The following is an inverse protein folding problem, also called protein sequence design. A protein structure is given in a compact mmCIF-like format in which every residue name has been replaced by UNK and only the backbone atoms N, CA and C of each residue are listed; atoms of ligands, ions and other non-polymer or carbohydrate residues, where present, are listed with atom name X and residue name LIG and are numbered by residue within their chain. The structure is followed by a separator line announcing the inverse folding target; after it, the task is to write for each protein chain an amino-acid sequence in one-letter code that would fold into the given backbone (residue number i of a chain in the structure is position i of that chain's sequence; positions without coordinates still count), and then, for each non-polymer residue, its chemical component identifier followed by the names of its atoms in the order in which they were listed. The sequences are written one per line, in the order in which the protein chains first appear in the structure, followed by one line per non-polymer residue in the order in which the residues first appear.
data_IF_799625428249
#
_entry.id   IF_799625428249
#
_cell.length_a   1.000
_cell.length_b   1.000
_cell.length_c   1.000
_cell.angle_alpha   90.00
_cell.angle_beta   90.00
_cell.angle_gamma   90.00
#
_symmetry.space_group_name_H-M   'P 1'
#
loop_
_entity.id
_entity.type
_entity.pdbx_description
1 polymer ?
#
# COMPACT_ATOMS: atom_id res chain seq x y z
N UNK A 1 -13.32 -10.87 23.78
CA UNK A 1 -12.29 -10.54 24.86
C UNK A 1 -12.97 -11.04 26.45
N UNK A 2 -13.79 -10.06 26.19
CA UNK A 2 -14.39 -9.73 27.75
C UNK A 2 -15.26 -10.80 28.17
N UNK A 3 -15.79 -11.61 26.87
CA UNK A 3 -17.35 -13.14 27.02
C UNK A 3 -15.90 -14.15 27.00
N UNK A 4 -15.03 -14.29 26.95
CA UNK A 4 -14.06 -15.68 26.72
C UNK A 4 -12.73 -14.48 27.29
N UNK A 5 -12.25 -14.70 28.66
CA UNK A 5 -10.83 -13.92 29.31
C UNK A 5 -9.98 -14.78 29.16
N UNK A 6 -9.71 -15.93 28.36
CA UNK A 6 -8.78 -16.57 28.36
C UNK A 6 -7.83 -17.03 27.05
N UNK A 7 -8.34 -16.42 26.05
CA UNK A 7 -7.73 -16.76 24.83
C UNK A 7 -6.11 -16.00 24.61
N UNK A 8 -5.18 -16.39 24.55
CA UNK A 8 -3.59 -16.13 24.13
C UNK A 8 -3.47 -15.36 23.05
N UNK A 9 -4.70 -15.56 21.88
CA UNK A 9 -4.37 -15.20 20.30
C UNK A 9 -5.60 -14.43 19.66
N UNK A 10 -5.38 -13.24 18.99
CA UNK A 10 -6.57 -13.20 18.65
C UNK A 10 -6.11 -12.84 16.97
N UNK A 11 -7.21 -13.57 16.17
CA UNK A 11 -7.01 -13.40 14.73
C UNK A 11 -8.16 -12.65 14.55
N UNK A 12 -8.10 -11.79 13.57
CA UNK A 12 -8.90 -11.15 12.85
C UNK A 12 -9.00 -11.22 11.48
N UNK A 13 -9.96 -11.48 10.72
CA UNK A 13 -10.07 -11.54 9.04
C UNK A 13 -10.29 -10.10 8.66
N UNK A 14 -11.31 -9.33 8.60
CA UNK A 14 -11.13 -8.22 7.55
C UNK A 14 -11.31 -7.15 8.46
N UNK A 15 -10.67 -6.85 9.97
CA UNK A 15 -10.77 -5.88 10.73
C UNK A 15 -9.79 -4.65 9.99
N UNK A 16 -9.95 -3.69 10.75
CA UNK A 16 -9.07 -2.39 10.72
C UNK A 16 -8.18 -2.82 11.65
N UNK A 17 -6.96 -2.81 10.53
CA UNK A 17 -4.94 -3.38 11.38
C UNK A 17 -5.43 -2.64 12.49
N UNK A 18 -5.31 -1.46 13.36
CA UNK A 18 -4.95 -1.05 14.53
C UNK A 18 -5.74 -1.84 15.16
N UNK A 19 -6.72 -2.21 15.06
CA UNK A 19 -8.37 -2.53 15.88
C UNK A 19 -7.51 -3.90 16.85
N UNK A 20 -6.35 -4.90 16.61
CA UNK A 20 -5.99 -5.30 17.20
C UNK A 20 -5.14 -5.50 18.36
N UNK A 21 -4.35 -4.60 17.90
CA UNK A 21 -3.36 -3.98 18.80
C UNK A 21 -4.07 -3.33 20.26
N UNK A 22 -5.34 -2.40 19.86
CA UNK A 22 -5.54 -1.80 20.07
C UNK A 22 -6.97 -1.93 21.24
N UNK A 23 -7.15 -3.51 20.74
CA UNK A 23 -8.62 -4.20 21.53
C UNK A 23 -7.36 -4.86 22.66
N UNK A 24 -6.12 -5.65 22.41
CA UNK A 24 -5.21 -6.17 23.14
C UNK A 24 -5.09 -5.08 24.22
N UNK A 25 -4.22 -4.17 24.08
CA UNK A 25 -4.35 -2.56 25.23
C UNK A 25 -5.22 -2.18 25.79
N UNK A 26 -6.60 -2.33 25.10
CA UNK A 26 -7.62 -1.53 25.98
C UNK A 26 -8.32 -2.56 26.57
N UNK A 27 -8.00 -4.10 26.51
CA UNK A 27 -8.60 -5.35 27.74
C UNK A 27 -7.58 -4.87 28.67
N UNK A 28 -6.13 -5.61 28.40
CA UNK A 28 -5.29 -5.36 29.63
C UNK A 28 -5.45 -3.96 30.60
N UNK A 29 -5.43 -2.88 29.92
CA UNK A 29 -5.77 -1.68 30.91
C UNK A 29 -7.23 -1.84 31.66
N UNK A 30 -8.30 -2.47 31.13
CA UNK A 30 -9.43 -2.61 31.92
C UNK A 30 -9.17 -3.86 32.88
N UNK A 31 -8.60 -4.76 32.48
CA UNK A 31 -8.58 -5.39 33.67
C UNK A 31 -7.74 -4.96 35.25
N UNK A 32 -6.47 -4.03 34.26
CA UNK A 32 -5.45 -3.54 35.40
C UNK A 32 -6.17 -2.98 36.36
N UNK A 33 -7.06 -2.06 36.13
CA UNK A 33 -7.58 -0.75 36.49
C UNK A 33 -8.87 -1.50 36.75
N UNK A 34 -9.69 -2.18 36.75
CA UNK A 34 -11.06 -3.08 37.05
C UNK A 34 -12.22 -1.74 36.38
N UNK A 35 -12.06 -1.13 35.05
CA UNK A 35 -12.99 0.10 34.43
C UNK A 35 -13.32 -0.75 33.67
N UNK A 36 -14.55 -0.34 33.63
CA UNK A 36 -15.00 -0.66 31.81
C UNK A 36 -14.37 -0.06 30.72
N UNK A 37 -14.53 -0.86 29.77
CA UNK A 37 -13.64 -0.41 28.29
C UNK A 37 -14.46 0.81 27.87
N UNK A 38 -15.28 1.20 28.31
CA UNK A 38 -16.11 2.76 27.92
C UNK A 38 -15.84 4.17 28.57
N UNK A 39 -15.04 3.82 29.68
CA UNK A 39 -14.36 4.44 30.61
C UNK A 39 -13.06 4.96 30.13
N UNK A 40 -12.18 4.57 29.16
CA UNK A 40 -10.99 4.93 29.11
C UNK A 40 -10.96 6.29 27.77
N UNK A 41 -9.95 7.34 28.62
CA UNK A 41 -9.98 8.68 27.78
C UNK A 41 -9.35 8.15 26.24
N UNK A 42 -9.70 9.29 25.75
CA UNK A 42 -9.90 9.39 24.74
C UNK A 42 -7.99 9.58 24.58
N UNK A 43 -7.02 10.10 25.34
CA UNK A 43 -5.65 10.20 25.48
C UNK A 43 -4.75 8.44 25.21
N UNK A 44 -5.72 7.77 25.77
CA UNK A 44 -5.18 6.47 26.68
C UNK A 44 -5.41 5.73 25.13
N UNK A 45 -6.96 5.59 24.43
CA UNK A 45 -7.18 5.32 23.09
C UNK A 45 -6.41 6.02 22.17
N UNK A 46 -5.91 6.94 22.34
CA UNK A 46 -5.32 7.56 21.13
C UNK A 46 -3.86 7.28 21.15
N UNK A 47 -2.76 7.03 22.40
CA UNK A 47 -1.69 6.21 22.09
C UNK A 47 -2.20 4.64 21.31
N UNK A 48 -3.01 3.70 22.11
CA UNK A 48 -3.15 2.65 21.88
C UNK A 48 -3.01 2.18 19.72
N UNK A 49 -3.86 3.12 19.56
CA UNK A 49 -4.73 3.51 18.52
C UNK A 49 -2.98 3.86 17.50
N UNK A 50 -2.18 4.74 18.15
CA UNK A 50 -1.24 5.01 17.43
C UNK A 50 -0.16 4.12 17.41
N UNK A 51 0.08 3.45 18.49
CA UNK A 51 0.98 2.22 18.57
C UNK A 51 0.33 0.85 17.69
N UNK A 52 -0.82 1.02 17.43
CA UNK A 52 -1.51 0.01 16.33
C UNK A 52 -1.14 0.47 14.83
N UNK A 53 -1.49 1.79 14.58
CA UNK A 53 -0.78 2.38 13.44
C UNK A 53 0.07 2.21 12.91
N UNK A 54 0.91 1.84 13.72
CA UNK A 54 3.10 1.73 13.45
C UNK A 54 2.90 0.20 13.62
N UNK A 55 2.44 -0.57 14.34
CA UNK A 55 2.73 -2.01 14.20
C UNK A 55 1.89 -2.86 13.91
N UNK A 56 0.49 -1.97 12.50
CA UNK A 56 0.00 -3.01 11.52
C UNK A 56 0.98 -3.58 10.39
N UNK A 57 2.41 -2.42 10.34
CA UNK A 57 3.29 -2.97 9.67
C UNK A 57 4.77 -3.24 10.12
N UNK A 58 4.66 -3.62 11.28
CA UNK A 58 5.56 -3.82 11.81
C UNK A 58 7.10 -2.79 11.78
N UNK A 59 8.22 -3.96 11.41
CA UNK A 59 8.94 -3.19 11.62
C UNK A 59 9.65 -1.98 9.99
N UNK A 60 8.28 -1.59 9.10
CA UNK A 60 8.88 -1.33 8.30
C UNK A 60 9.22 0.57 8.90
N UNK A 61 9.13 0.78 9.80
CA UNK A 61 9.15 1.64 10.57
C UNK A 61 10.74 2.21 11.29
N UNK A 62 11.25 1.15 11.07
CA UNK A 62 12.81 1.06 11.47
C UNK A 62 13.43 1.21 10.03
N UNK A 63 15.19 1.54 10.23
CA UNK A 63 16.10 1.70 9.37
C UNK A 63 17.20 1.15 9.98
N UNK A 64 17.71 0.50 9.02
CA UNK A 64 17.13 -0.32 7.91
C UNK A 64 15.67 -1.04 8.17
N UNK A 65 14.54 -1.73 6.75
CA UNK A 65 13.51 -2.43 7.41
C UNK A 65 13.97 -3.49 8.22
N UNK A 66 13.08 -3.70 9.33
CA UNK A 66 13.27 -4.81 10.33
C UNK A 66 12.24 -5.95 9.85
N UNK A 67 12.34 -7.02 10.05
CA UNK A 67 11.42 -8.03 9.69
C UNK A 67 10.16 -8.01 10.79
N UNK A 68 10.57 -7.60 11.60
CA UNK A 68 9.59 -7.03 13.05
C UNK A 68 9.79 -5.94 13.78
N UNK A 69 8.78 -5.62 14.45
CA UNK A 69 9.09 -4.89 15.58
C UNK A 69 8.18 -5.32 17.16
N UNK A 70 8.71 -5.03 17.88
CA UNK A 70 8.47 -5.12 19.75
C UNK A 70 7.46 -3.65 19.91
N UNK A 71 6.51 -3.61 20.74
CA UNK A 71 6.02 -2.09 21.25
C UNK A 71 6.12 -2.86 22.49
N UNK A 72 6.35 -2.11 23.33
CA UNK A 72 6.09 -1.64 24.82
C UNK A 72 5.28 -0.63 25.23
N UNK A 73 4.38 -1.32 26.13
CA UNK A 73 2.83 0.06 26.12
C UNK A 73 2.79 0.19 28.06
N UNK A 74 3.17 1.26 28.33
CA UNK A 74 2.92 1.81 29.72
C UNK A 74 1.49 1.87 30.16
N UNK A 75 1.12 1.90 31.53
CA UNK A 75 -0.22 2.37 31.81
C UNK A 75 -0.94 3.88 31.83
N UNK A 76 -0.24 4.64 30.95
CA UNK A 76 -0.52 5.85 30.85
C UNK A 76 -0.51 6.09 29.17
N UNK A 77 -0.52 4.97 28.29
CA UNK A 77 -0.63 4.46 26.97
C UNK A 77 0.55 4.71 26.37
N UNK A 78 1.56 5.60 26.75
CA UNK A 78 2.95 5.61 26.19
C UNK A 78 3.65 4.18 25.76
N UNK A 79 4.39 4.63 24.71
CA UNK A 79 4.55 3.37 24.73
C UNK A 79 6.18 3.58 23.48
N UNK A 80 6.83 2.14 23.55
CA UNK A 80 8.42 2.51 23.14
C UNK A 80 8.27 1.25 22.15
N UNK A 81 8.93 2.01 20.81
CA UNK A 81 9.06 0.88 19.84
C UNK A 81 10.31 0.59 19.52
N UNK A 82 10.66 -0.67 19.63
CA UNK A 82 12.28 -0.98 18.85
C UNK A 82 11.98 -2.46 17.77
N UNK A 83 12.95 -2.50 16.78
CA UNK A 83 13.12 -3.23 15.84
C UNK A 83 13.46 -4.73 16.60
N UNK A 84 13.29 -5.97 15.49
CA UNK A 84 13.67 -7.44 15.88
C UNK A 84 14.75 -7.45 15.50
N UNK A 85 15.55 -6.65 13.93
CA UNK A 85 16.70 -7.03 13.81
C UNK A 85 17.44 -6.15 14.45
N UNK A 86 18.61 -6.17 15.07
CA UNK A 86 19.83 -5.96 16.09
C UNK A 86 20.32 -5.03 15.27
N UNK A 87 20.95 -5.00 13.55
CA UNK A 87 21.22 -4.22 12.68
C UNK A 87 20.07 -2.81 12.42
N UNK A 88 18.94 -2.90 12.97
CA UNK A 88 18.33 -1.66 11.92
C UNK A 88 18.00 -1.08 13.47
N UNK A 89 17.19 0.37 13.66
CA UNK A 89 16.70 1.26 14.76
C UNK A 89 15.59 1.79 13.93
N UNK A 90 14.89 2.07 15.10
CA UNK A 90 13.94 2.82 15.04
C UNK A 90 14.41 4.01 15.22
N UNK A 91 14.31 5.41 14.69
CA UNK A 91 14.73 7.13 15.02
C UNK A 91 13.34 7.76 14.76
N UNK A 92 13.61 9.39 15.49
CA UNK A 92 12.11 9.76 15.94
C UNK A 92 11.56 10.10 14.33
N UNK A 93 12.59 10.29 13.15
CA UNK A 93 12.15 10.90 11.87
C UNK A 93 11.80 9.44 11.38
N UNK A 94 11.85 8.02 11.72
CA UNK A 94 11.53 7.06 11.05
C UNK A 94 10.48 6.65 12.01
N UNK A 95 9.72 6.44 12.96
CA UNK A 95 8.56 6.23 13.25
C UNK A 95 7.52 7.80 13.27
N UNK A 96 7.99 8.49 12.88
CA UNK A 96 7.11 10.23 12.58
C UNK A 96 6.68 9.35 11.55
N UNK A 97 7.64 9.56 10.48
CA UNK A 97 7.39 9.19 8.93
C UNK A 97 6.48 8.01 8.59
N UNK A 98 6.60 6.89 9.85
CA UNK A 98 5.58 5.77 9.01
C UNK A 98 3.92 5.75 9.60
N UNK A 99 4.21 6.93 10.81
CA UNK A 99 2.46 7.62 11.46
C UNK A 99 2.11 7.64 10.02
N UNK A 100 2.41 8.68 9.11
CA UNK A 100 1.89 9.17 8.22
C UNK A 100 1.72 8.21 6.82
N UNK A 101 2.34 7.05 7.11
CA UNK A 101 2.04 6.16 5.81
C UNK A 101 0.66 5.90 5.35
N UNK A 102 0.41 6.08 4.28
CA UNK A 102 -0.89 5.47 3.84
C UNK A 102 -2.18 6.35 3.79
N UNK A 103 -1.87 7.00 4.49
CA UNK A 103 -2.56 8.31 5.14
C UNK A 103 -3.16 9.89 3.95
N UNK A 104 -4.22 10.42 3.96
CA UNK A 104 -4.54 11.62 3.06
C UNK A 104 -4.04 12.70 3.31
N UNK A 105 -3.80 12.64 5.24
CA UNK A 105 -3.66 13.89 5.84
C UNK A 105 -2.20 13.37 6.98
N UNK A 106 -1.50 14.31 7.59
CA UNK A 106 -0.22 13.92 8.46
C UNK A 106 -0.62 13.83 10.19
N UNK A 107 -1.66 14.63 10.31
CA UNK A 107 -2.77 15.00 11.36
C UNK A 107 -3.80 14.39 11.90
N UNK A 108 -4.48 14.57 11.27
CA UNK A 108 -5.90 13.60 11.36
C UNK A 108 -6.24 12.45 11.37
N UNK A 109 -6.26 11.03 11.19
CA UNK A 109 -6.12 9.84 10.74
C UNK A 109 -7.57 9.29 10.84
N UNK A 110 -8.44 9.34 9.84
CA UNK A 110 -10.20 9.20 9.91
C UNK A 110 -10.06 7.93 9.95
N UNK A 111 -10.53 6.83 10.95
CA UNK A 111 -11.62 5.57 10.89
C UNK A 111 -12.71 5.26 11.22
N UNK A 112 -12.95 3.63 11.28
CA UNK A 112 -13.87 3.41 12.55
C UNK A 112 -14.15 3.77 13.62
N UNK A 113 -15.24 4.53 13.82
CA UNK A 113 -15.61 4.94 14.94
C UNK A 113 -14.98 5.95 15.16
N UNK A 114 -14.34 6.92 14.86
CA UNK A 114 -13.64 8.26 14.95
C UNK A 114 -12.01 8.48 14.33
N UNK A 115 -11.28 9.53 14.54
CA UNK A 115 -10.27 9.91 14.53
C UNK A 115 -9.23 9.89 15.16
N UNK A 116 -7.79 9.47 15.13
CA UNK A 116 -7.09 9.41 15.27
C UNK A 116 -6.24 10.35 15.20
N UNK A 117 -5.90 11.66 16.17
CA UNK A 117 -4.77 12.62 16.21
C UNK A 117 -3.56 12.57 16.54
N UNK A 118 -2.52 12.67 16.02
CA UNK A 118 -1.77 12.67 15.72
C UNK A 118 -0.43 14.03 16.28
N UNK A 119 -1.04 15.15 16.34
CA UNK A 119 -0.84 16.71 15.82
C UNK A 119 -0.17 17.26 17.28
N UNK A 120 -0.47 16.83 18.34
CA UNK A 120 0.33 16.57 19.44
C UNK A 120 1.48 15.60 19.70
N UNK A 121 1.57 14.33 19.29
CA UNK A 121 2.66 13.49 19.46
C UNK A 121 4.14 13.82 19.04
N UNK A 122 4.53 13.41 20.12
CA UNK A 122 6.18 13.88 20.32
C UNK A 122 6.84 12.19 20.30
N UNK A 123 7.67 12.53 19.65
CA UNK A 123 8.92 11.03 19.35
C UNK A 123 10.24 11.71 19.87
N UNK A 124 10.76 10.16 21.08
CA UNK A 124 11.81 10.81 21.74
C UNK A 124 12.81 9.89 21.49
N UNK A 125 13.97 9.55 21.14
CA UNK A 125 14.80 8.91 20.73
C UNK A 125 15.44 8.07 22.51
N UNK A 126 15.30 6.56 22.51
CA UNK A 126 15.76 6.43 23.93
C UNK A 126 17.43 6.11 23.79
N UNK A 127 18.45 5.98 24.82
CA UNK A 127 19.56 5.74 25.50
C UNK A 127 20.35 4.47 24.87
N UNK A 128 19.47 3.62 24.28
CA UNK A 128 20.03 2.71 23.30
C UNK A 128 20.45 2.76 22.19
N UNK A 129 19.64 4.01 21.51
CA UNK A 129 20.06 4.30 20.60
C UNK A 129 19.38 3.48 19.36
N UNK A 130 18.20 2.90 18.99
CA UNK A 130 17.03 1.85 18.71
C UNK A 130 15.97 1.94 19.01
N UNK A 131 15.55 2.32 19.89
CA UNK A 131 14.07 2.26 20.66
C UNK A 131 14.08 4.09 20.47
N UNK A 132 12.37 4.27 19.62
CA UNK A 132 11.85 5.38 19.91
C UNK A 132 10.43 5.13 20.98
N UNK A 133 10.47 6.37 22.34
CA UNK A 133 8.86 6.19 22.74
C UNK A 133 8.15 7.09 22.05
N UNK A 134 7.04 6.73 22.03
CA UNK A 134 6.08 7.86 21.48
C UNK A 134 4.97 8.47 22.61
N UNK A 135 4.41 9.16 22.41
CA UNK A 135 3.36 9.99 23.05
C UNK A 135 2.56 11.25 22.86
N UNK A 136 1.39 11.15 23.28
CA UNK A 136 0.47 12.60 23.06
C UNK A 136 -0.33 12.19 21.56
N UNK A 137 -1.09 10.97 20.86
CA UNK A 137 -1.85 11.10 20.16
C UNK A 137 -3.29 11.10 21.35
N UNK A 138 -4.14 11.38 20.10
CA UNK A 138 -5.64 11.40 21.04
C UNK A 138 -6.28 10.70 20.01
N UNK A 139 -7.40 9.81 20.09
CA UNK A 139 -9.04 9.32 19.78
C UNK A 139 -9.84 9.91 19.83
N UNK A 140 -10.10 10.63 18.80
CA UNK A 140 -11.86 11.52 18.78
C UNK A 140 -12.54 10.60 18.66
N UNK A 141 -13.53 9.95 19.56
CA UNK A 141 -14.78 9.48 19.24
C UNK A 141 -15.75 10.14 18.89
N UNK A 142 -16.36 9.47 17.37
CA UNK A 142 -17.58 10.45 16.69
C UNK A 142 -18.34 10.73 17.41
N UNK A 143 -19.04 9.49 18.23
CA UNK A 143 -19.53 9.62 19.32
C UNK A 143 -19.49 10.80 20.54
N UNK A 144 -18.71 10.87 20.35
CA UNK A 144 -17.97 12.28 21.70
C UNK A 144 -18.67 13.46 20.90
N UNK A 145 -18.52 13.83 19.78
CA UNK A 145 -19.01 14.52 18.78
C UNK A 145 -20.34 14.86 18.77
N UNK A 146 -21.18 13.97 19.15
CA UNK A 146 -22.73 13.59 18.85
C UNK A 146 -22.72 13.24 17.35
N UNK A 147 -21.78 12.43 16.87
CA UNK A 147 -21.70 11.91 15.43
C UNK A 147 -22.27 10.30 15.88
N UNK A 148 -22.56 10.04 14.85
CA UNK A 148 -22.83 8.33 14.92
C UNK A 148 -21.59 7.76 14.44
N UNK A 149 -21.71 6.50 15.49
CA UNK A 149 -20.05 5.74 14.83
C UNK A 149 -20.30 5.23 13.53
N UNK A 150 -19.02 5.13 13.18
CA UNK A 150 -18.28 4.59 11.46
C UNK A 150 -17.88 3.46 11.10
N UNK A 151 -18.41 2.55 10.35
CA UNK A 151 -17.39 1.75 9.67
C UNK A 151 -16.67 1.57 8.59
N UNK A 152 -15.79 1.64 8.20
CA UNK A 152 -15.14 1.50 7.24
C UNK A 152 -15.77 0.23 5.87
N UNK A 153 -16.40 0.66 5.19
CA UNK A 153 -16.90 -0.46 3.87
C UNK A 153 -15.59 0.12 2.70
N UNK A 154 -15.39 -1.44 2.18
CA UNK A 154 -14.50 -1.26 1.14
C UNK A 154 -15.04 -2.18 0.51
N UNK A 155 -14.95 -2.40 -1.03
CA UNK A 155 -15.28 -3.41 -2.12
C UNK A 155 -15.08 -2.77 -3.60
N UNK A 156 -14.44 -4.09 -3.60
CA UNK A 156 -14.23 -4.05 -5.39
C UNK A 156 -15.44 -4.67 -6.37
N UNK A 157 -15.48 -4.40 -7.54
CA UNK A 157 -16.44 -4.76 -8.57
C UNK A 157 -15.61 -5.45 -9.77
N UNK A 158 -15.77 -6.85 -10.38
CA UNK A 158 -15.47 -7.44 -11.48
C UNK A 158 -15.42 -6.20 -12.74
N UNK A 159 -14.58 -5.89 -13.67
CA UNK A 159 -15.15 -5.06 -14.62
C UNK A 159 -14.46 -5.36 -16.12
N UNK A 160 -14.03 -6.60 -16.22
CA UNK A 160 -14.12 -7.66 -17.32
C UNK A 160 -12.86 -9.21 -16.89
N UNK A 161 -12.57 -9.40 -17.83
CA UNK A 161 -11.29 -10.22 -18.25
C UNK A 161 -9.65 -9.91 -18.74
N UNK A 162 -8.91 -9.97 -17.90
CA UNK A 162 -7.35 -9.65 -18.46
C UNK A 162 -6.89 -10.72 -18.99
N UNK A 163 -6.43 -10.62 -19.97
CA UNK A 163 -5.69 -11.39 -20.70
C UNK A 163 -4.00 -10.54 -20.67
N UNK A 164 -2.74 -11.45 -20.61
CA UNK A 164 -1.46 -10.33 -20.80
C UNK A 164 -1.14 -10.90 -21.58
N UNK A 165 0.25 -10.49 -22.48
CA UNK A 165 1.16 -11.02 -23.25
C UNK A 165 2.37 -10.61 -23.10
N UNK A 166 3.46 -10.98 -22.81
CA UNK A 166 5.05 -10.50 -22.37
C UNK A 166 5.87 -11.14 -23.36
N UNK A 167 6.68 -9.89 -23.89
CA UNK A 167 8.14 -10.07 -24.56
C UNK A 167 8.88 -8.78 -25.05
N UNK A 168 10.38 -9.14 -25.43
CA UNK A 168 11.41 -8.36 -25.52
C UNK A 168 11.78 -7.83 -26.94
N UNK A 169 11.85 -6.45 -27.18
CA UNK A 169 12.19 -6.12 -28.76
C UNK A 169 13.77 -5.59 -28.50
N UNK A 170 14.51 -6.50 -29.46
CA UNK A 170 16.40 -6.27 -29.43
C UNK A 170 16.28 -5.45 -30.72
N UNK A 171 15.69 -4.68 -30.73
CA UNK A 171 16.41 -3.40 -31.76
C UNK A 171 16.21 -2.14 -31.68
N UNK A 172 17.83 -1.24 -31.76
CA UNK A 172 17.79 0.08 -31.47
C UNK A 172 16.74 0.91 -32.48
N UNK A 173 16.60 0.46 -33.63
CA UNK A 173 15.11 1.64 -34.42
C UNK A 173 14.12 1.06 -34.00
N UNK A 174 14.02 -0.14 -33.78
CA UNK A 174 12.72 -0.04 -32.73
C UNK A 174 12.36 0.31 -31.64
N UNK A 175 13.41 0.25 -30.97
CA UNK A 175 13.20 0.91 -29.23
C UNK A 175 13.11 1.76 -28.89
N UNK A 176 14.26 3.06 -29.89
CA UNK A 176 13.85 4.46 -29.68
C UNK A 176 12.58 5.30 -30.68
N UNK A 177 11.42 4.34 -31.34
CA UNK A 177 10.64 4.87 -31.74
C UNK A 177 9.14 4.07 -31.14
N UNK A 178 9.44 3.06 -29.57
CA UNK A 178 8.66 2.04 -29.60
C UNK A 178 6.89 2.23 -29.65
N UNK A 179 6.70 3.93 -28.90
CA UNK A 179 5.45 4.12 -28.73
C UNK A 179 4.85 4.61 -29.82
N UNK A 180 5.62 4.75 -30.97
CA UNK A 180 4.49 4.99 -32.14
C UNK A 180 4.24 3.86 -32.79
N UNK A 181 5.27 2.79 -32.70
CA UNK A 181 4.83 1.25 -33.16
C UNK A 181 3.99 0.50 -32.40
N UNK A 182 3.88 0.82 -30.96
CA UNK A 182 2.89 0.26 -30.29
C UNK A 182 1.62 0.68 -30.64
N UNK A 183 1.62 2.32 -30.52
CA UNK A 183 0.33 2.90 -31.20
C UNK A 183 -0.03 2.41 -32.44
N UNK A 184 0.24 2.02 -33.12
CA UNK A 184 0.08 1.61 -34.45
C UNK A 184 -0.33 -0.12 -34.13
N UNK A 185 0.14 -0.64 -32.93
CA UNK A 185 -0.53 -1.79 -33.11
C UNK A 185 -1.77 -1.93 -32.32
N UNK A 186 -2.22 -0.91 -31.69
CA UNK A 186 -3.55 -0.40 -30.97
C UNK A 186 -4.20 -0.43 -31.72
N UNK A 187 -3.89 0.43 -33.26
CA UNK A 187 -4.69 0.80 -34.41
C UNK A 187 -5.46 -0.04 -35.10
N UNK A 188 -4.13 -1.33 -35.34
CA UNK A 188 -4.56 -2.74 -35.93
C UNK A 188 -5.22 -3.54 -35.38
N UNK A 189 -5.12 -3.67 -33.73
CA UNK A 189 -6.08 -4.13 -33.29
C UNK A 189 -8.05 -3.60 -33.10
N UNK A 190 -7.83 -2.09 -32.98
CA UNK A 190 -9.23 -1.76 -33.09
C UNK A 190 -9.87 -2.17 -34.67
N UNK A 191 -9.02 -1.81 -35.76
CA UNK A 191 -8.96 -2.00 -37.35
C UNK A 191 -9.53 -3.55 -37.29
N UNK A 192 -9.02 -4.28 -36.62
CA UNK A 192 -9.67 -5.86 -37.27
C UNK A 192 -10.69 -6.58 -36.33
N UNK A 193 -10.48 -5.68 -34.98
CA UNK A 193 -12.17 -6.05 -34.27
C UNK A 193 -13.46 -5.13 -34.10
N UNK A 194 -13.29 -4.39 -35.26
CA UNK A 194 -14.43 -3.36 -35.72
C UNK A 194 -15.85 -3.84 -35.40
N UNK A 195 -15.99 -4.98 -35.91
CA UNK A 195 -17.19 -5.69 -35.90
C UNK A 195 -17.03 -7.02 -35.11
N UNK A 196 -16.64 -6.50 -33.82
CA UNK A 196 -16.59 -7.86 -32.63
C UNK A 196 -17.79 -6.81 -31.87
N UNK A 197 -18.59 -7.24 -31.05
CA UNK A 197 -19.32 -7.25 -29.88
C UNK A 197 -18.58 -7.08 -28.64
N UNK A 198 -18.46 -5.95 -27.89
CA UNK A 198 -18.07 -5.49 -26.41
C UNK A 198 -16.60 -4.80 -25.79
N UNK A 199 -16.93 -4.16 -25.20
CA UNK A 199 -15.68 -3.35 -24.77
C UNK A 199 -14.58 -3.54 -24.42
N UNK A 200 -13.67 -2.83 -25.03
CA UNK A 200 -11.74 -3.43 -24.52
C UNK A 200 -11.25 -2.17 -24.55
N UNK A 201 -10.27 -2.63 -23.87
CA UNK A 201 -9.13 -1.78 -23.79
C UNK A 201 -7.35 -2.74 -23.64
N UNK A 202 -6.69 -1.97 -25.00
CA UNK A 202 -5.36 -2.48 -25.00
C UNK A 202 -4.48 -1.32 -24.33
N UNK A 203 -3.29 -1.86 -23.55
CA UNK A 203 -2.37 -1.12 -23.34
C UNK A 203 -1.11 -1.83 -22.85
N UNK A 204 0.09 -1.11 -22.89
CA UNK A 204 1.43 -1.38 -23.01
C UNK A 204 2.48 -0.83 -21.91
N UNK A 205 2.56 -1.77 -20.80
CA UNK A 205 3.57 -1.47 -19.92
C UNK A 205 5.15 -1.77 -20.41
N UNK A 206 5.79 -0.50 -20.63
CA UNK A 206 7.28 -0.48 -21.39
C UNK A 206 8.65 -0.32 -20.44
N UNK A 207 9.21 -1.36 -20.56
CA UNK A 207 10.52 -1.48 -19.30
C UNK A 207 12.11 -1.33 -20.17
N UNK A 208 13.00 -0.59 -19.88
CA UNK A 208 14.21 -0.69 -20.50
C UNK A 208 14.09 0.32 -22.21
N UNK A 209 13.11 0.61 -22.53
CA UNK A 209 13.16 1.92 -23.55
C UNK A 209 13.08 3.70 -23.34
N UNK A 210 13.45 4.18 -24.16
CA UNK A 210 13.37 6.03 -24.05
C UNK A 210 12.10 6.03 -23.18
N UNK A 211 12.13 7.39 -21.97
CA UNK A 211 10.50 7.63 -21.61
C UNK A 211 9.67 8.27 -23.10
N UNK A 212 8.55 8.09 -23.16
CA UNK A 212 7.48 8.79 -23.53
C UNK A 212 7.48 10.37 -23.88
N UNK A 213 8.05 10.59 -25.13
CA UNK A 213 8.18 12.38 -24.80
C UNK A 213 6.72 13.06 -24.93
N UNK A 214 6.34 13.93 -24.39
CA UNK A 214 5.26 14.71 -24.41
C UNK A 214 4.89 15.04 -26.02
N UNK A 215 3.35 14.63 -26.55
CA UNK A 215 3.21 15.37 -27.56
C UNK A 215 3.52 16.62 -28.64
N UNK A 216 4.05 17.59 -27.42
CA UNK A 216 3.70 19.14 -27.31
C UNK A 216 5.39 19.80 -27.47
N UNK A 217 6.50 18.94 -27.15
CA UNK A 217 7.63 19.70 -26.64
C UNK A 217 7.90 19.96 -28.23
N UNK A 218 7.67 20.79 -28.72
CA UNK A 218 8.50 21.33 -30.65
C UNK A 218 9.71 22.57 -29.69
N UNK A 219 10.83 21.82 -30.18
CA UNK A 219 12.36 22.66 -30.13
C UNK A 219 12.52 22.70 -29.07
N UNK A 220 12.52 21.55 -28.36
CA UNK A 220 14.08 21.37 -27.37
C UNK A 220 15.03 20.25 -27.27
N UNK A 221 16.30 20.29 -27.41
CA UNK A 221 17.23 19.27 -27.22
C UNK A 221 17.23 18.54 -26.11
N UNK A 222 16.23 17.66 -26.67
CA UNK A 222 16.23 16.62 -25.19
C UNK A 222 17.49 15.78 -25.26
N UNK A 223 18.44 15.99 -24.47
CA UNK A 223 19.89 14.84 -24.42
C UNK A 223 19.06 13.94 -23.55
N UNK A 224 18.64 12.83 -23.75
CA UNK A 224 18.83 11.49 -23.44
C UNK A 224 20.02 10.94 -23.84
N UNK A 225 20.54 11.12 -22.80
CA UNK A 225 22.41 10.75 -22.49
C UNK A 225 22.03 9.01 -23.88
N UNK A 226 23.04 9.44 -24.86
CA UNK A 226 22.79 8.03 -25.91
C UNK A 226 23.46 6.78 -25.42
N UNK A 227 24.21 6.97 -24.31
CA UNK A 227 24.71 5.36 -23.26
C UNK A 227 23.45 5.43 -22.36
N UNK A 228 22.59 5.57 -22.73
CA UNK A 228 21.00 4.40 -21.72
C UNK A 228 20.43 4.41 -22.33
N UNK A 229 20.37 3.29 -23.76
CA UNK A 229 19.60 3.15 -24.82
C UNK A 229 19.99 1.61 -24.76
N UNK A 230 19.80 0.98 -23.76
CA UNK A 230 20.20 -0.89 -24.13
C UNK A 230 19.83 -1.53 -25.29
N UNK A 231 19.10 -0.64 -26.35
CA UNK A 231 18.92 -1.59 -27.53
C UNK A 231 17.82 -2.68 -27.19
N UNK A 232 17.46 -2.59 -25.87
CA UNK A 232 16.14 -3.97 -25.72
C UNK A 232 15.17 -3.01 -24.81
N UNK A 233 13.70 -3.38 -25.30
CA UNK A 233 12.57 -2.67 -25.02
C UNK A 233 11.81 -4.25 -24.70
N UNK A 234 11.68 -4.70 -23.35
CA UNK A 234 10.43 -5.39 -22.85
C UNK A 234 9.34 -4.78 -22.70
N UNK A 235 8.15 -5.20 -22.99
CA UNK A 235 6.69 -4.91 -22.92
C UNK A 235 5.64 -5.88 -22.56
N UNK A 236 4.60 -5.56 -21.38
CA UNK A 236 3.59 -6.17 -21.44
C UNK A 236 2.56 -5.49 -21.55
N UNK A 237 2.27 -6.61 -22.96
CA UNK A 237 1.09 -6.06 -23.21
C UNK A 237 -0.16 -6.48 -22.17
N UNK A 238 -1.26 -5.46 -22.59
CA UNK A 238 -2.49 -5.97 -21.29
C UNK A 238 -3.72 -5.65 -21.94
N UNK A 239 -4.53 -6.26 -21.92
CA UNK A 239 -5.84 -6.21 -22.77
C UNK A 239 -6.67 -6.49 -21.43
N UNK A 240 -7.68 -5.68 -21.26
CA UNK A 240 -9.05 -5.84 -20.71
C UNK A 240 -10.46 -5.93 -21.43
N UNK A 241 -11.02 -6.59 -21.34
CA UNK A 241 -12.04 -6.50 -21.75
C UNK A 241 -13.69 -7.36 -21.26
N UNK A 242 -14.70 -7.18 -21.97
CA UNK A 242 -15.97 -7.72 -20.81
C UNK A 242 -15.89 -9.10 -21.16
N UNK A 243 -15.30 -9.91 -21.95
CA UNK A 243 -15.35 -11.08 -21.97
C UNK A 243 -13.75 -12.27 -22.09
N UNK A 244 -13.87 -13.17 -21.22
CA UNK A 244 -12.63 -13.80 -21.77
C UNK A 244 -11.83 -14.12 -23.33
N UNK A 245 -12.98 -14.45 -23.97
CA UNK A 245 -12.96 -14.62 -25.65
C UNK A 245 -12.10 -13.23 -26.14
N UNK A 246 -13.05 -12.32 -25.61
CA UNK A 246 -12.29 -10.83 -26.30
C UNK A 246 -11.11 -10.43 -26.02
N UNK A 247 -10.66 -10.59 -24.94
CA UNK A 247 -9.59 -10.48 -24.31
C UNK A 247 -8.45 -11.16 -24.83
N UNK A 248 -8.75 -12.42 -24.67
CA UNK A 248 -7.43 -13.30 -25.69
C UNK A 248 -7.47 -13.19 -26.83
N UNK A 249 -8.77 -12.80 -27.65
CA UNK A 249 -8.37 -12.81 -28.94
C UNK A 249 -7.79 -11.18 -29.64
N UNK A 250 -7.81 -10.17 -28.49
CA UNK A 250 -7.34 -8.99 -28.91
C UNK A 250 -5.91 -9.25 -27.95
N UNK A 251 -5.56 -9.88 -27.21
CA UNK A 251 -3.95 -10.42 -26.96
C UNK A 251 -3.34 -10.93 -27.78
N UNK A 252 -3.93 -11.84 -28.38
CA UNK A 252 -2.74 -12.37 -29.86
C UNK A 252 -3.22 -11.99 -30.61
N UNK A 253 -3.90 -10.94 -31.24
CA UNK A 253 -3.91 -10.08 -32.40
C UNK A 253 -2.57 -9.43 -32.03
N UNK A 254 -2.76 -8.52 -31.35
CA UNK A 254 -1.98 -7.44 -30.67
C UNK A 254 -0.61 -8.05 -30.76
N UNK A 255 -0.25 -9.36 -30.13
CA UNK A 255 0.94 -10.01 -29.95
C UNK A 255 1.81 -10.46 -31.47
N UNK A 256 0.52 -10.84 -32.44
CA UNK A 256 1.08 -11.21 -33.90
C UNK A 256 1.48 -9.84 -34.24
N UNK A 257 0.96 -8.57 -34.29
CA UNK A 257 1.23 -7.35 -34.40
C UNK A 257 2.62 -6.95 -33.92
N UNK A 258 2.72 -7.38 -32.81
CA UNK A 258 4.40 -6.90 -32.47
C UNK A 258 4.98 -8.05 -32.59
N UNK A 259 5.01 -9.03 -32.73
CA UNK A 259 6.02 -9.85 -33.40
C UNK A 259 6.55 -9.67 -35.49
N UNK A 260 5.22 -9.14 -36.29
CA UNK A 260 5.32 -9.15 -37.68
C UNK A 260 5.14 -7.35 -38.15
N UNK A 261 4.50 -7.01 -37.11
CA UNK A 261 4.27 -5.39 -37.73
C UNK A 261 5.45 -4.75 -38.14
N UNK A 262 5.37 -3.98 -39.37
CA UNK A 262 6.12 -3.17 -40.14
C UNK A 262 6.34 -1.98 -39.40
N UNK A 263 7.70 -1.31 -38.77
CA UNK A 263 8.26 -0.09 -38.56
C UNK A 263 9.10 0.60 -39.60
N UNK A 264 9.38 1.51 -39.50
CA UNK A 264 9.83 2.77 -40.36
C UNK A 264 10.97 2.66 -39.93
N UNK A 265 12.23 1.97 -41.03
CA UNK A 265 13.47 1.81 -40.96
C UNK A 265 13.94 0.55 -40.80
N UNK A 266 13.06 -0.11 -40.28
CA UNK A 266 12.79 -1.93 -40.29
C UNK A 266 13.99 -1.85 -41.30
N UNK A 267 15.01 -3.04 -40.79
CA UNK A 267 16.47 -3.60 -41.86
C UNK A 267 15.86 -5.31 -42.15
N UNK A 268 15.33 -5.76 -41.03
CA UNK A 268 14.89 -7.35 -41.19
C UNK A 268 13.50 -7.40 -41.61
N UNK A 269 13.44 -8.45 -41.74
CA UNK A 269 12.08 -9.02 -43.00
C UNK A 269 10.86 -9.49 -41.83
N UNK A 270 11.30 -9.59 -40.66
CA UNK A 270 10.25 -9.97 -39.75
C UNK A 270 10.83 -9.13 -38.23
N UNK A 271 9.68 -9.05 -37.59
CA UNK A 271 9.52 -8.20 -36.03
C UNK A 271 10.66 -9.04 -35.20
N UNK A 272 11.49 -8.33 -34.45
CA UNK A 272 12.64 -9.14 -33.42
C UNK A 272 11.74 -9.39 -32.12
N UNK A 273 10.68 -9.70 -31.79
CA UNK A 273 9.80 -9.16 -30.61
C UNK A 273 10.08 -11.20 -30.23
N UNK A 274 10.56 -11.16 -29.29
CA UNK A 274 10.93 -12.40 -28.29
C UNK A 274 10.05 -12.62 -26.72
N UNK A 275 9.02 -13.50 -27.40
CA UNK A 275 8.03 -14.17 -26.68
C UNK A 275 7.92 -15.36 -26.34
N UNK A 276 6.93 -15.83 -25.48
CA UNK A 276 6.84 -17.17 -25.52
C UNK A 276 7.33 -18.12 -24.27
N UNK A 277 7.80 -17.70 -23.03
CA UNK A 277 7.80 -18.01 -22.16
C UNK A 277 7.31 -19.26 -21.38
N UNK A 278 7.84 -20.78 -21.47
CA UNK A 278 7.62 -22.11 -21.47
C UNK A 278 6.57 -22.46 -22.20
N UNK A 279 6.54 -21.84 -23.57
CA UNK A 279 5.13 -22.07 -25.05
C UNK A 279 4.04 -21.33 -24.49
N UNK A 280 3.98 -20.80 -23.46
CA UNK A 280 2.67 -19.79 -23.33
C UNK A 280 3.25 -18.39 -23.91
N UNK A 281 1.91 -18.11 -24.99
CA UNK A 281 2.16 -16.92 -25.61
C UNK A 281 1.78 -15.76 -25.16
N UNK A 282 0.01 -16.13 -24.30
CA UNK A 282 -1.13 -15.65 -23.85
C UNK A 282 -1.04 -15.85 -22.88
N UNK A 283 -1.34 -15.31 -21.20
CA UNK A 283 -1.69 -15.38 -19.84
C UNK A 283 -2.79 -15.18 -20.15
N UNK A 284 -3.50 -16.22 -19.31
CA UNK A 284 -4.86 -15.64 -19.06
C UNK A 284 -5.13 -15.17 -17.94
N UNK A 285 -5.14 -13.99 -17.22
CA UNK A 285 -5.22 -13.70 -15.57
C UNK A 285 -6.63 -13.48 -14.65
N UNK A 286 -7.86 -13.61 -15.75
CA UNK A 286 -9.14 -14.27 -14.95
C UNK A 286 -9.68 -12.79 -14.94
N UNK A 287 -10.44 -12.28 -13.74
CA UNK A 287 -11.72 -11.69 -13.59
C UNK A 287 -10.59 -10.36 -13.29
N UNK A 288 -10.54 -9.22 -14.01
CA UNK A 288 -10.28 -7.90 -13.31
C UNK A 288 -11.18 -6.85 -12.68
N UNK A 289 -10.59 -6.82 -11.54
CA UNK A 289 -11.45 -6.13 -10.40
C UNK A 289 -10.86 -5.25 -10.29
N UNK A 290 -11.59 -3.52 -10.19
CA UNK A 290 -11.77 -2.68 -9.84
C UNK A 290 -12.04 -2.07 -8.30
N UNK A 291 -11.30 -1.05 -7.73
CA UNK A 291 -11.91 -1.02 -5.91
C UNK A 291 -13.11 0.19 -6.45
N UNK A 292 -14.05 0.38 -6.04
CA UNK A 292 -15.13 0.71 -6.22
C UNK A 292 -16.44 1.51 -5.20
N UNK A 293 -15.38 0.91 -3.75
CA UNK A 293 -16.24 1.51 -2.49
C UNK A 293 -15.20 1.86 -1.65
N UNK A 294 -15.34 3.20 -1.23
CA UNK A 294 -14.29 3.71 -0.35
C UNK A 294 -14.87 4.24 0.88
N UNK A 295 -15.78 3.94 1.48
CA UNK A 295 -16.08 4.74 2.39
C UNK A 295 -16.15 4.37 4.15
N UNK A 296 -16.52 5.65 4.96
CA UNK A 296 -16.77 5.49 6.49
C UNK A 296 -18.77 5.96 6.49
N UNK A 297 -19.45 4.22 6.88
CA UNK A 297 -20.58 4.55 6.58
C UNK A 297 -21.20 4.40 7.91
N UNK A 298 -21.57 5.56 8.93
CA UNK A 298 -22.60 5.68 9.48
C UNK A 298 -23.61 4.69 10.06
N UNK A 299 -23.53 3.88 11.47
CA UNK A 299 -23.99 3.21 11.82
C UNK A 299 -25.26 3.90 12.82
N UNK A 300 -26.58 3.17 12.58
CA UNK A 300 -27.52 3.65 13.90
C UNK A 300 -26.81 3.11 15.35
N UNK A 301 -27.34 3.81 16.16
CA UNK A 301 -26.97 3.52 17.71
C UNK A 301 -27.76 2.37 18.11
N UNK A 302 -26.40 1.22 18.58
CA UNK A 302 -26.70 -0.66 18.49
C UNK A 302 -26.01 -1.21 17.61
N UNK A 303 -26.07 -0.67 16.50
CA UNK A 303 -25.38 -1.63 15.22
C UNK A 303 -23.75 -1.67 15.18
N UNK A 304 -23.50 -1.07 15.93
CA UNK A 304 -21.90 -1.27 16.32
C UNK A 304 -21.36 -2.22 17.24
N UNK A 305 -22.79 -2.94 17.88
CA UNK A 305 -21.87 -4.52 18.92
C UNK A 305 -21.94 -5.19 17.99
N UNK A 306 -21.34 -6.34 18.59
CA UNK A 306 -21.58 -7.96 18.14
C UNK A 306 -22.39 -8.78 18.69
N UNK A 307 -22.75 -9.67 18.03
CA UNK A 307 -24.09 -10.60 18.65
C UNK A 307 -23.62 -11.97 18.65
N UNK A 308 -23.78 -12.86 19.81
CA UNK A 308 -23.40 -14.18 19.60
C UNK A 308 -24.30 -15.11 18.99
N UNK A 309 -23.89 -16.33 17.93
CA UNK A 309 -24.84 -16.96 17.00
C UNK A 309 -24.59 -17.83 17.94
N UNK A 310 -25.95 -17.83 18.39
CA UNK A 310 -26.77 -19.66 19.36
C UNK A 310 -27.49 -19.99 18.45
N UNK A 311 -27.98 -19.85 17.00
CA UNK A 311 -28.47 -20.97 16.32
C UNK A 311 -28.20 -20.76 14.63
N UNK A 312 -27.67 -21.85 14.13
CA UNK A 312 -27.67 -21.65 12.40
C UNK A 312 -28.07 -21.20 11.61
N UNK A 313 -29.39 -20.57 12.20
CA UNK A 313 -29.99 -19.56 11.13
C UNK A 313 -29.79 -18.06 11.28
N UNK A 314 -28.56 -17.64 11.98
CA UNK A 314 -28.04 -16.41 12.61
C UNK A 314 -27.29 -15.88 11.62
N UNK A 315 -26.92 -16.28 10.62
CA UNK A 315 -25.46 -15.95 10.22
C UNK A 315 -25.88 -14.81 9.73
N UNK A 316 -27.21 -14.13 8.98
CA UNK A 316 -27.65 -13.18 8.81
C UNK A 316 -28.82 -12.12 9.70
N UNK A 317 -28.02 -11.48 10.18
CA UNK A 317 -29.14 -10.53 10.81
C UNK A 317 -29.77 -10.07 10.48
N UNK A 318 -31.20 -9.99 10.39
CA UNK A 318 -32.53 -9.25 9.75
C UNK A 318 -32.28 -7.92 9.68
N UNK A 319 -33.04 -7.23 8.94
CA UNK A 319 -33.23 -5.51 8.96
C UNK A 319 -33.66 -4.80 10.33
N UNK A 320 -34.65 -6.08 10.50
CA UNK A 320 -35.63 -5.86 11.93
C UNK A 320 -35.07 -5.88 13.36
N UNK A 321 -33.78 -6.52 13.40
CA UNK A 321 -32.88 -7.25 14.53
C UNK A 321 -31.78 -6.30 14.42
N UNK A 322 -31.43 -5.12 13.85
CA UNK A 322 -30.33 -3.98 13.84
C UNK A 322 -29.57 -3.56 15.12
N UNK A 323 -30.53 -4.06 16.28
CA UNK A 323 -30.65 -2.86 17.43
C UNK A 323 -29.82 -4.14 18.45
N UNK A 324 -29.12 -5.71 18.19
CA UNK A 324 -28.97 -6.11 18.60
C UNK A 324 -27.20 -6.30 18.12
N UNK A 325 -26.82 -5.44 17.19
CA UNK A 325 -25.51 -5.52 16.59
C UNK A 325 -25.69 -6.13 15.58
N UNK A 326 -24.62 -5.56 14.21
CA UNK A 326 -24.51 -5.87 13.17
C UNK A 326 -23.36 -6.82 12.88
N UNK A 327 -22.66 -7.45 13.93
CA UNK A 327 -21.28 -7.95 13.56
C UNK A 327 -21.57 -9.74 14.61
N UNK A 328 -22.00 -10.40 14.26
CA UNK A 328 -22.40 -11.61 14.53
C UNK A 328 -20.84 -12.36 15.15
N UNK A 329 -21.07 -12.95 15.39
CA UNK A 329 -19.31 -13.79 16.04
C UNK A 329 -19.74 -15.19 16.49
N UNK A 330 -19.20 -16.10 16.23
CA UNK A 330 -19.17 -17.65 16.85
C UNK A 330 -18.17 -17.89 17.76
N UNK A 331 -18.19 -18.70 18.73
CA UNK A 331 -17.02 -19.73 19.46
C UNK A 331 -16.38 -20.97 18.66
N UNK A 332 -15.76 -21.51 18.26
CA UNK A 332 -15.31 -22.71 17.62
C UNK A 332 -13.77 -23.53 18.50
N UNK A 333 -14.83 -24.23 19.27
CA UNK A 333 -13.13 -24.98 19.66
C UNK A 333 -12.92 -25.98 18.74
N UNK A 334 -11.26 -25.55 18.72
CA UNK A 334 -10.77 -26.52 17.42
C UNK A 334 -9.85 -27.49 18.26
N UNK A 335 -10.14 -29.27 18.78
CA UNK A 335 -9.58 -30.26 18.93
C UNK A 335 -8.41 -30.16 18.58
N UNK A 336 -7.23 -30.19 19.03
CA UNK A 336 -6.19 -30.73 18.30
C UNK A 336 -6.37 -31.41 17.19
N UNK A 337 -5.65 -31.18 16.04
CA UNK A 337 -5.68 -32.52 15.21
C UNK A 337 -5.36 -34.20 16.00
N UNK A 338 -6.39 -34.85 15.76
CA UNK A 338 -5.67 -36.27 16.28
C UNK A 338 -4.80 -36.15 15.27
N UNK A 339 -3.58 -36.77 16.69
CA UNK A 339 -2.38 -37.40 16.31
C UNK A 339 -2.28 -38.07 15.81
N UNK A 340 -2.54 -38.53 14.52
CA UNK A 340 -2.30 -39.82 13.66
C UNK A 340 -0.76 -40.78 14.16
N UNK A 341 -1.19 -41.80 14.97
CA UNK A 341 0.04 -42.73 15.22
C UNK A 341 1.30 -42.65 14.33
N UNK A 342 2.18 -42.31 14.63
CA UNK A 342 3.10 -42.43 13.87
C UNK A 342 3.51 -43.51 12.80
N UNK A 343 2.86 -44.23 13.42
CA UNK A 343 3.47 -45.80 12.59
C UNK A 343 2.32 -45.64 11.44
N UNK A 344 1.28 -45.35 10.60
CA UNK A 344 1.00 -44.96 9.60
C UNK A 344 1.70 -44.91 8.48
N UNK A 345 2.62 -45.23 7.82
CA UNK A 345 3.74 -44.73 6.85
C UNK A 345 2.47 -44.65 5.70
N UNK A 346 2.54 -43.11 5.64
CA UNK A 346 2.22 -42.14 4.38
C UNK A 346 3.77 -41.47 4.21
N UNK A 347 4.54 -41.68 3.19
CA UNK A 347 5.29 -40.91 2.89
C UNK A 347 4.96 -39.59 2.11
N UNK A 348 4.78 -38.16 2.79
CA UNK A 348 4.56 -37.30 1.76
C UNK A 348 5.93 -36.30 2.03
N UNK A 349 6.88 -36.88 1.21
CA UNK A 349 8.46 -35.68 1.71
C UNK A 349 7.94 -34.06 0.90
N UNK A 350 7.61 -33.42 1.79
CA UNK A 350 8.31 -31.90 1.42
C UNK A 350 9.75 -31.36 1.81
N UNK A 351 10.58 -30.63 0.95
CA UNK A 351 11.61 -30.16 1.48
C UNK A 351 11.88 -29.84 2.69
N UNK A 352 12.33 -30.03 3.71
CA UNK A 352 13.03 -29.27 4.66
C UNK A 352 14.05 -28.47 4.02
N UNK A 353 13.95 -27.26 3.50
CA UNK A 353 15.69 -26.22 3.84
C UNK A 353 16.36 -26.13 5.00
N UNK A 354 17.64 -27.33 5.06
CA UNK A 354 18.19 -26.59 6.23
C UNK A 354 19.22 -25.25 6.13
N UNK A 355 18.67 -24.25 6.20
CA UNK A 355 19.76 -22.90 6.20
C UNK A 355 20.74 -22.85 6.85
N UNK A 356 21.91 -24.13 6.47
CA UNK A 356 23.15 -23.71 7.18
C UNK A 356 23.54 -22.61 6.60
N UNK A 357 23.93 -21.56 7.60
CA UNK A 357 24.70 -20.24 6.84
C UNK A 357 26.10 -19.91 6.77
N UNK A 358 26.37 -20.61 5.83
CA UNK A 358 28.14 -20.18 4.99
C UNK A 358 28.54 -18.80 5.47
N UNK A 359 29.14 -18.44 6.59
CA UNK A 359 29.38 -16.91 5.86
C UNK A 359 29.93 -16.90 4.65
N UNK A 360 29.88 -15.73 3.87
CA UNK A 360 30.98 -15.16 2.98
C UNK A 360 30.53 -13.65 3.55
N UNK A 361 31.95 -13.72 3.88
CA UNK A 361 32.78 -12.34 3.92
C UNK A 361 33.03 -11.49 2.79
N UNK A 362 32.11 -10.04 2.50
CA UNK A 362 32.68 -9.08 1.76
C UNK A 362 32.53 -7.77 2.22
N UNK A 363 33.18 -7.16 1.65
CA UNK A 363 34.39 -6.04 2.18
C UNK A 363 33.86 -4.53 2.89
N UNK A 364 34.54 -3.93 4.36
CA UNK A 364 34.21 -3.23 4.40
C UNK A 364 35.20 -2.05 3.64
N UNK A 365 33.97 -1.20 3.11
CA UNK A 365 34.16 0.13 2.58
C UNK A 365 33.87 0.85 4.04
N UNK A 366 34.60 1.47 5.13
CA UNK A 366 34.65 2.39 5.70
C UNK A 366 34.64 3.36 4.77
N UNK A 367 33.22 4.20 4.61
CA UNK A 367 33.77 5.84 4.59
C UNK A 367 32.97 6.41 5.76
N UNK A 368 33.50 7.03 6.59
CA UNK A 368 33.74 7.81 7.25
C UNK A 368 32.67 9.47 6.98
N UNK A 369 31.78 9.21 7.43
CA UNK A 369 30.75 10.77 7.37
C UNK A 369 30.97 12.03 7.91
N UNK A 370 32.22 12.94 7.54
CA UNK A 370 32.15 14.18 7.89
C UNK A 370 30.83 14.67 8.14
N UNK A 371 30.95 15.24 9.35
CA UNK A 371 30.29 16.58 9.32
C UNK A 371 29.89 17.37 8.59
N UNK A 372 29.14 17.91 7.61
CA UNK A 372 28.81 18.55 6.70
C UNK A 372 28.05 20.15 7.75
N UNK A 373 29.02 20.89 7.98
CA UNK A 373 28.66 22.30 7.92
C UNK A 373 27.35 22.76 7.24
N UNK A 374 26.71 23.87 7.94
CA UNK A 374 25.62 24.69 7.79
C UNK A 374 26.04 25.18 6.34
N UNK A 375 25.51 25.23 5.46
CA UNK A 375 25.40 26.05 4.40
C UNK A 375 24.75 26.71 4.22
N UNK A 376 25.52 28.52 4.40
CA UNK A 376 24.39 29.78 3.89
C UNK A 376 23.81 29.55 2.52
N UNK A 377 22.42 29.89 2.30
CA UNK A 377 21.77 29.71 1.51
C UNK A 377 22.26 30.61 0.01
N UNK A 378 22.63 30.34 -1.20
CA UNK A 378 22.58 30.47 -2.63
C UNK A 378 21.29 31.04 -3.03
N UNK A 379 20.65 32.48 -3.25
CA UNK A 379 19.73 32.84 -4.36
C UNK A 379 19.34 32.31 -5.98
N UNK A 380 19.53 30.52 -5.93
CA UNK A 380 18.90 29.64 -7.00
C UNK A 380 17.75 29.39 -6.56
N UNK A 381 16.55 29.28 -7.83
CA UNK A 381 15.75 28.41 -7.87
C UNK A 381 15.88 26.93 -6.77
N UNK A 382 15.16 26.96 -5.64
CA UNK A 382 15.53 25.39 -4.72
C UNK A 382 14.02 24.42 -5.44
N UNK A 383 14.35 23.69 -5.89
CA UNK A 383 13.75 22.80 -6.02
C UNK A 383 12.98 21.73 -4.48
N UNK A 384 12.03 21.81 -4.76
CA UNK A 384 11.38 20.99 -3.50
C UNK A 384 12.27 19.90 -2.75
N UNK A 385 13.13 18.87 -3.08
CA UNK A 385 13.82 18.34 -3.35
C UNK A 385 15.11 18.86 -2.72
N UNK A 386 15.82 19.78 -2.86
CA UNK A 386 16.86 20.67 -1.81
C UNK A 386 16.48 21.01 -0.50
N UNK A 387 15.16 21.34 -0.31
CA UNK A 387 14.60 22.56 1.43
C UNK A 387 14.43 20.67 2.24
N UNK A 388 13.37 19.84 1.45
CA UNK A 388 12.94 18.72 1.98
C UNK A 388 13.97 17.92 2.69
N UNK A 389 13.59 17.86 4.07
CA UNK A 389 14.57 16.13 4.26
C UNK A 389 13.93 15.06 4.31
N UNK A 390 12.85 14.94 4.01
CA UNK A 390 12.25 13.57 3.50
C UNK A 390 10.74 14.12 2.25
N UNK A 391 11.09 13.22 1.25
CA UNK A 391 9.75 12.85 0.05
C UNK A 391 9.73 11.91 -0.19
N UNK A 392 8.53 11.34 0.00
CA UNK A 392 7.99 9.86 -0.25
C UNK A 392 6.75 10.29 -1.30
N UNK A 393 6.57 9.74 -2.39
CA UNK A 393 5.19 9.01 -2.56
C UNK A 393 4.65 8.12 -2.05
N UNK A 394 3.19 8.52 -1.79
CA UNK A 394 2.43 7.27 -0.67
C UNK A 394 0.83 7.68 -1.71
N UNK A 395 0.55 5.85 -1.50
CA UNK A 395 -0.87 6.19 -1.77
C UNK A 395 -1.81 6.29 -0.31
N UNK A 396 -2.76 7.62 -0.36
CA UNK A 396 -3.40 8.09 0.70
C UNK A 396 -4.74 7.43 0.59
N UNK A 397 -5.27 6.31 -0.90
CA UNK A 397 -6.35 6.43 -0.98
C UNK A 397 -6.13 4.85 -2.43
N UNK A 398 -7.60 4.66 -2.64
CA UNK A 398 -7.50 3.88 -3.67
C UNK A 398 -7.46 4.75 -5.08
N UNK A 399 -7.77 5.79 -4.87
CA UNK A 399 -7.69 6.86 -5.92
C UNK A 399 -7.04 8.12 -5.71
N UNK A 400 -6.32 8.03 -4.74
CA UNK A 400 -5.38 9.41 -4.42
C UNK A 400 -3.65 9.19 -4.59
N UNK A 401 -3.00 9.32 -5.21
CA UNK A 401 -1.37 9.65 -4.70
C UNK A 401 -0.91 10.73 -3.90
N UNK A 402 -0.56 10.96 -2.58
CA UNK A 402 0.00 12.33 -2.25
C UNK A 402 1.54 11.73 -1.84
N UNK A 403 1.97 12.95 -1.71
CA UNK A 403 3.61 13.35 -0.81
C UNK A 403 3.43 13.26 0.30
N UNK A 404 4.43 12.75 1.17
CA UNK A 404 4.94 12.71 2.44
C UNK A 404 5.95 13.92 2.52
N UNK A 405 6.42 14.93 2.50
CA UNK A 405 6.96 15.43 3.00
C UNK A 405 7.52 16.61 4.36
N UNK A 406 8.95 16.35 5.20
CA UNK A 406 9.16 17.07 6.46
C UNK A 406 10.35 17.73 6.06
N UNK A 407 10.33 18.67 6.93
CA UNK A 407 11.24 19.50 6.61
C UNK A 407 12.14 19.82 8.51
N UNK A 408 13.41 19.98 8.48
CA UNK A 408 14.73 20.28 9.39
C UNK A 408 14.35 21.34 9.90
N UNK A 409 13.59 22.35 9.47
CA UNK A 409 13.38 23.61 9.61
C UNK A 409 12.24 24.28 9.80
N UNK A 410 11.73 24.72 10.97
CA UNK A 410 10.05 25.34 10.81
C UNK A 410 9.96 26.65 9.87
N UNK A 411 11.20 27.27 9.27
CA UNK A 411 11.48 28.56 8.69
C UNK A 411 10.62 28.01 7.39
N UNK A 412 11.34 26.90 6.62
CA UNK A 412 11.43 26.35 5.49
C UNK A 412 10.37 25.79 5.24
N UNK A 413 9.57 24.89 6.93
CA UNK A 413 8.40 24.49 6.43
C UNK A 413 7.55 25.78 6.19
N UNK A 414 7.50 26.86 6.43
CA UNK A 414 6.43 28.09 6.84
C UNK A 414 6.83 29.12 5.60
N UNK A 415 7.83 28.75 5.10
CA UNK A 415 7.88 28.79 3.84
C UNK A 415 7.08 28.45 2.33
N UNK A 416 7.56 27.14 2.29
CA UNK A 416 6.95 26.21 1.35
C UNK A 416 5.62 26.12 2.07
N UNK A 417 4.91 26.26 2.77
CA UNK A 417 3.42 26.31 3.00
C UNK A 417 2.23 27.46 2.61
N UNK A 418 3.49 29.04 2.66
CA UNK A 418 3.17 30.29 1.55
C UNK A 418 3.04 30.02 0.41
N UNK A 419 3.94 29.31 -0.42
CA UNK A 419 3.66 29.27 -1.67
C UNK A 419 2.98 27.97 -1.64
N UNK A 420 1.45 28.59 -2.19
CA UNK A 420 0.52 27.19 -2.78
C UNK A 420 0.87 26.80 -3.87
N UNK A 421 1.37 25.88 -3.37
CA UNK A 421 1.99 24.48 -4.38
C UNK A 421 0.40 24.29 -5.50
N UNK A 422 0.20 25.07 -6.18
CA UNK A 422 -0.86 24.91 -7.48
C UNK A 422 -0.78 23.56 -8.00
N UNK A 423 -1.41 22.61 -7.74
CA UNK A 423 -1.92 21.53 -8.40
C UNK A 423 -2.27 21.81 -9.90
N UNK A 424 -1.91 21.37 -10.98
CA UNK A 424 -2.90 21.32 -12.04
C UNK A 424 -4.49 20.94 -11.52
N UNK A 425 -5.27 21.91 -11.79
CA UNK A 425 -6.46 21.44 -11.74
C UNK A 425 -6.83 20.80 -12.82
N UNK A 426 -7.28 19.29 -12.66
CA UNK A 426 -7.95 18.40 -13.92
C UNK A 426 -9.53 18.63 -13.03
N UNK A 427 -10.46 18.47 -13.99
CA UNK A 427 -11.56 19.33 -14.05
C UNK A 427 -12.43 18.17 -13.30
N UNK A 428 -13.43 18.47 -12.72
CA UNK A 428 -14.33 18.30 -12.22
C UNK A 428 -14.64 17.38 -10.87
N UNK A 429 -13.66 17.26 -9.78
CA UNK A 429 -13.88 17.35 -8.41
C UNK A 429 -13.35 18.08 -7.06
N UNK A 430 -14.03 18.67 -6.32
CA UNK A 430 -13.53 19.71 -5.31
C UNK A 430 -13.08 18.52 -4.23
N UNK A 431 -11.90 18.52 -3.97
CA UNK A 431 -11.57 18.05 -2.98
C UNK A 431 -11.14 19.55 -1.71
N UNK A 432 -11.42 19.60 -0.30
CA UNK A 432 -11.11 20.30 0.45
C UNK A 432 -9.94 20.46 0.79
N UNK A 433 -9.30 21.83 0.79
CA UNK A 433 -8.04 22.19 0.90
C UNK A 433 -7.94 21.97 2.57
N UNK A 434 -7.57 20.84 2.93
CA UNK A 434 -7.64 21.38 4.78
C UNK A 434 -6.00 21.73 4.95
N UNK A 435 -6.10 22.41 5.72
CA UNK A 435 -5.36 23.77 6.32
C UNK A 435 -4.51 22.95 7.42
N UNK A 436 -2.99 22.37 7.82
CA UNK A 436 -2.61 22.72 8.73
C UNK A 436 -1.05 22.28 8.49
#
# INVERSE_FOLDING_TARGET
MQANPDFDIIVTGRAYDPATYVAFCAMNQAKATSLPLDSLSNKLLGNFYHMGKIMECGGLCATPKSPGAMALVYEEGVFDISPMDPMARCTPLSVAAHTLYEKSRPDLLYGPGGCLDVGQTTYEQLPDGKTVRVRGAEFILSTSESKPYTVKLEGARVIGSRTIFLGSFVDPILTNRIYDYLDTVKNRCAAQHSDMDGMWKLDFHVHGAPPRLPKAAGNGSNHCDRNDITGEGFIVGEVLADSPTLSKTIASTARIFCSHGAYRGQMATSGNFAFGIGGMTELDVGPCCQFSIYHLMNLAKGEEYGSLITTDRQKVVPKCHTTEGLFPWLVTTLDPPAIKDPDSNETTSGPLMDIRSKGVGMPVLGKTLSETSVKRAPARLQELKDVAKFIRSKNAGPFQVTFDIMFDDTRVYKAVKKIRIAYPRDDGATLPASSQ
#
